data_IF_118137452638
#
_entry.id   IF_118137452638
#
_cell.length_a   1.000
_cell.length_b   1.000
_cell.length_c   1.000
_cell.angle_alpha   90.00
_cell.angle_beta   90.00
_cell.angle_gamma   90.00
#
_symmetry.space_group_name_H-M   'P 1'
#
loop_
_entity.id
_entity.type
_entity.pdbx_description
1 polymer ?
#
# COMPACT_ATOMS: atom_id res chain seq x y z
N UNK A 1 -14.52 13.67 -8.33
CA UNK A 1 -12.79 14.21 -7.71
C UNK A 1 -11.71 12.44 -7.90
N UNK A 2 -10.90 13.07 -8.92
CA UNK A 2 -9.82 11.87 -8.50
C UNK A 2 -9.10 12.00 -7.57
N UNK A 3 -9.23 11.24 -6.51
CA UNK A 3 -8.23 11.06 -5.58
C UNK A 3 -7.27 10.16 -5.88
N UNK A 4 -5.71 11.21 -6.04
CA UNK A 4 -4.30 11.30 -6.56
C UNK A 4 -3.84 9.84 -5.48
N UNK A 5 -3.51 9.07 -5.95
CA UNK A 5 -2.29 8.33 -4.64
C UNK A 5 -0.77 9.09 -4.44
N UNK A 6 -0.47 10.62 -4.47
CA UNK A 6 0.74 10.97 -4.31
C UNK A 6 -0.22 12.60 -4.19
N UNK A 7 0.82 13.19 -3.26
CA UNK A 7 0.58 14.89 -2.96
C UNK A 7 1.12 15.20 -4.03
N UNK A 8 0.83 16.83 -4.12
CA UNK A 8 1.52 17.57 -5.48
C UNK A 8 3.09 17.59 -5.61
N UNK A 9 4.06 17.06 -4.70
CA UNK A 9 5.82 16.75 -4.80
C UNK A 9 5.95 15.77 -5.26
N UNK A 10 4.75 14.50 -5.43
CA UNK A 10 4.89 13.42 -5.53
C UNK A 10 5.14 12.01 -4.76
N UNK A 11 4.77 12.28 -3.30
CA UNK A 11 5.39 11.39 -2.25
C UNK A 11 3.92 10.96 -2.49
N UNK A 12 3.73 9.36 -1.70
CA UNK A 12 2.87 8.59 -1.87
C UNK A 12 2.22 8.82 -0.37
N UNK A 13 1.25 9.40 -0.83
CA UNK A 13 -0.27 9.87 0.66
C UNK A 13 -0.57 8.16 1.07
N UNK A 14 -0.42 7.50 2.31
CA UNK A 14 -0.73 5.87 2.45
C UNK A 14 -1.85 6.28 3.24
N UNK A 15 -3.55 6.75 2.20
CA UNK A 15 -5.04 6.36 2.80
C UNK A 15 -5.07 5.22 2.86
N UNK A 16 -6.18 4.78 3.52
CA UNK A 16 -6.46 3.53 3.37
C UNK A 16 -7.08 2.76 2.17
N UNK A 17 -7.47 3.86 1.14
CA UNK A 17 -7.72 2.79 -0.23
C UNK A 17 -6.30 2.71 -1.02
N UNK A 18 -5.45 3.71 -0.60
CA UNK A 18 -3.78 3.61 -1.62
C UNK A 18 -3.52 2.31 -1.18
N UNK A 19 -3.81 2.41 0.60
CA UNK A 19 -3.04 1.09 0.96
C UNK A 19 -3.83 -0.23 1.23
N UNK A 20 -5.30 -0.24 0.81
CA UNK A 20 -5.79 -1.87 0.55
C UNK A 20 -5.60 -2.11 -1.11
N UNK A 21 -5.18 -0.82 -2.00
CA UNK A 21 -5.33 -0.97 -3.61
C UNK A 21 -3.90 -1.79 -3.73
N UNK A 22 -2.74 -1.13 -2.80
CA UNK A 22 -1.22 -1.97 -2.77
C UNK A 22 -0.89 -3.13 -2.25
N UNK A 23 -2.20 -4.04 -1.11
CA UNK A 23 -2.15 -4.76 -0.43
C UNK A 23 -1.56 -6.12 -0.49
N UNK A 24 -1.46 -6.53 -1.74
CA UNK A 24 -0.71 -7.88 -2.51
C UNK A 24 0.57 -7.73 -2.98
N UNK A 25 1.40 -6.11 -2.87
CA UNK A 25 2.14 -5.63 -3.61
C UNK A 25 3.03 -5.72 -2.40
N UNK A 26 2.39 -5.28 -0.98
CA UNK A 26 2.90 -4.86 0.04
C UNK A 26 3.29 -6.41 0.49
N UNK A 27 2.00 -7.28 0.77
CA UNK A 27 2.54 -8.63 1.51
C UNK A 27 3.61 -9.58 0.66
N UNK A 28 4.23 -9.62 -1.05
CA UNK A 28 4.93 -10.05 -1.40
C UNK A 28 6.76 -9.27 -1.13
N UNK A 29 6.54 -7.90 -1.53
CA UNK A 29 7.99 -7.05 -1.26
C UNK A 29 8.21 -6.28 -0.06
N UNK A 30 7.14 -6.59 1.13
CA UNK A 30 7.72 -5.95 2.33
C UNK A 30 7.55 -7.07 3.31
N UNK A 31 6.98 -8.19 2.92
CA UNK A 31 6.86 -9.67 3.74
C UNK A 31 7.96 -9.63 4.75
N UNK A 32 8.92 -9.37 4.44
CA UNK A 32 10.14 -9.84 5.91
C UNK A 32 10.37 -8.78 7.02
N UNK A 33 9.82 -7.24 6.61
CA UNK A 33 9.49 -6.26 7.49
C UNK A 33 8.44 -6.20 8.14
N UNK A 34 7.80 -6.80 7.90
CA UNK A 34 6.20 -7.01 8.25
C UNK A 34 5.74 -8.38 9.14
N UNK A 35 6.75 -9.26 8.74
CA UNK A 35 6.72 -10.53 9.82
C UNK A 35 7.94 -10.32 11.18
N UNK A 36 8.28 -9.38 10.88
CA UNK A 36 9.73 -9.13 12.16
C UNK A 36 8.83 -7.95 12.91
N UNK A 37 8.27 -7.18 12.50
CA UNK A 37 7.56 -6.42 13.15
C UNK A 37 6.14 -6.87 14.06
N UNK A 38 5.48 -7.92 13.08
CA UNK A 38 4.53 -9.27 14.19
C UNK A 38 5.17 -9.74 15.12
N UNK A 39 6.38 -10.68 15.06
CA UNK A 39 6.65 -11.31 16.19
C UNK A 39 7.44 -10.65 17.13
N UNK A 40 7.98 -8.80 16.89
CA UNK A 40 8.15 -8.06 18.06
C UNK A 40 7.49 -7.64 18.97
N UNK A 41 5.79 -7.58 18.13
CA UNK A 41 4.77 -7.25 18.67
C UNK A 41 3.80 -8.31 19.53
N UNK A 42 4.39 -9.71 19.02
CA UNK A 42 3.49 -10.93 19.62
C UNK A 42 4.66 -11.36 21.39
N UNK A 43 6.13 -10.75 21.00
CA UNK A 43 6.93 -11.24 22.21
C UNK A 43 6.44 -9.97 23.34
N UNK A 44 6.68 -8.66 22.93
CA UNK A 44 6.70 -8.02 23.60
C UNK A 44 5.42 -6.68 23.45
N UNK A 45 4.04 -6.21 24.06
CA UNK A 45 3.20 -5.57 23.66
C UNK A 45 3.48 -3.77 24.40
N UNK A 46 4.50 -3.72 24.94
CA UNK A 46 5.06 -2.19 24.86
C UNK A 46 5.87 -1.97 23.55
N UNK A 47 5.24 -1.02 22.85
CA UNK A 47 4.88 -0.18 21.54
C UNK A 47 6.18 0.45 20.92
N UNK A 48 7.37 0.94 22.30
CA UNK A 48 8.32 1.78 21.96
C UNK A 48 9.03 0.30 21.54
N UNK A 49 9.40 -0.77 22.16
CA UNK A 49 10.43 -1.99 21.70
C UNK A 49 10.52 -2.00 20.34
N UNK A 50 9.72 -1.96 19.64
CA UNK A 50 8.91 -2.18 17.89
C UNK A 50 9.40 -0.94 17.31
N UNK A 51 9.78 0.04 17.95
CA UNK A 51 9.31 1.30 16.70
C UNK A 51 10.64 1.22 16.00
N UNK A 52 12.02 0.73 15.96
CA UNK A 52 12.74 0.75 15.05
C UNK A 52 12.20 -0.62 13.52
N UNK A 53 11.79 -1.25 14.15
CA UNK A 53 11.60 -2.55 13.06
C UNK A 53 9.66 -1.97 12.61
N UNK A 54 9.27 -1.08 13.27
CA UNK A 54 8.01 -0.31 12.45
C UNK A 54 8.21 1.21 11.83
N UNK A 55 9.48 1.80 11.82
CA UNK A 55 9.94 2.61 11.18
C UNK A 55 10.53 1.51 9.78
N UNK A 56 11.23 0.28 9.82
CA UNK A 56 11.72 -0.86 8.33
C UNK A 56 9.97 -0.76 7.75
N UNK A 57 9.31 -1.23 8.24
CA UNK A 57 7.87 -1.30 7.71
C UNK A 57 7.33 -0.41 7.10
N UNK A 58 7.16 0.61 8.01
CA UNK A 58 6.67 2.34 7.08
C UNK A 58 7.80 2.81 5.89
N UNK A 59 9.00 2.54 5.85
CA UNK A 59 10.03 2.79 4.65
C UNK A 59 9.67 1.85 3.56
N UNK A 60 9.72 0.30 3.84
CA UNK A 60 9.15 -0.64 2.65
C UNK A 60 8.11 -0.21 2.27
N UNK A 61 7.20 0.43 2.77
CA UNK A 61 5.63 0.64 2.21
C UNK A 61 5.74 1.89 1.35
N UNK A 62 5.79 2.86 1.79
CA UNK A 62 6.42 4.30 0.99
C UNK A 62 7.36 4.12 0.08
N UNK A 63 8.84 3.18 0.05
CA UNK A 63 8.94 3.37 -1.45
C UNK A 63 8.26 2.58 -1.91
N UNK A 64 7.55 1.12 -1.90
CA UNK A 64 7.06 0.72 -2.57
C UNK A 64 5.87 1.69 -3.27
N UNK A 65 5.09 2.33 -2.67
CA UNK A 65 4.08 3.33 -3.11
C UNK A 65 4.46 3.82 -3.94
N UNK A 66 5.44 4.30 -4.27
CA UNK A 66 6.45 5.77 -5.10
C UNK A 66 6.58 5.00 -5.81
N UNK A 67 7.36 3.71 -6.12
CA UNK A 67 7.63 2.84 -6.86
C UNK A 67 6.48 2.42 -8.03
N UNK A 68 5.75 1.94 -7.20
CA UNK A 68 4.27 1.58 -8.25
C UNK A 68 3.60 2.98 -8.98
N UNK A 69 3.52 3.99 -8.30
CA UNK A 69 2.64 5.20 -8.73
C UNK A 69 3.66 5.42 -9.53
N UNK A 70 4.57 5.50 -9.98
CA UNK A 70 5.97 6.20 -10.91
C UNK A 70 5.76 4.88 -12.09
N UNK A 71 5.59 3.68 -12.07
CA UNK A 71 5.37 2.51 -13.08
C UNK A 71 3.94 2.52 -13.66
N UNK A 72 2.91 2.80 -12.64
CA UNK A 72 2.06 2.58 -13.26
C UNK A 72 0.56 3.37 -12.43
N UNK A 73 1.19 4.97 -12.51
CA UNK A 73 0.49 5.98 -12.02
C UNK A 73 -1.35 5.78 -12.32
N UNK A 74 -1.58 5.78 -13.49
CA UNK A 74 -3.09 5.42 -14.20
C UNK A 74 -3.65 4.57 -13.35
N UNK A 75 -3.48 3.72 -13.49
CA UNK A 75 -3.99 2.22 -13.18
C UNK A 75 -3.91 2.05 -11.66
N UNK A 76 -3.16 2.61 -10.92
CA UNK A 76 -3.10 2.37 -9.16
C UNK A 76 -3.69 3.68 -8.65
N UNK A 77 -4.02 4.91 -9.57
CA UNK A 77 -4.94 5.76 -9.15
C UNK A 77 -6.11 5.38 -9.45
N UNK A 78 -6.45 5.30 -10.68
CA UNK A 78 -8.15 4.19 -10.73
C UNK A 78 -8.68 3.18 -9.87
N UNK A 79 -7.68 2.80 -9.46
CA UNK A 79 -8.17 1.34 -8.27
C UNK A 79 -8.20 1.99 -7.09
N UNK A 80 -7.31 2.62 -6.63
CA UNK A 80 -7.13 3.93 -5.47
C UNK A 80 -8.46 4.34 -5.39
N UNK A 81 -8.78 4.93 -6.38
CA UNK A 81 -10.33 5.91 -6.62
C UNK A 81 -11.53 5.14 -6.52
N UNK A 82 -11.09 3.73 -6.98
CA UNK A 82 -12.74 2.86 -6.63
C UNK A 82 -12.77 2.44 -5.22
N UNK A 83 -11.38 1.72 -4.84
CA UNK A 83 -11.52 1.74 -3.27
C UNK A 83 -12.00 2.66 -2.62
N UNK A 84 -11.56 3.98 -2.89
CA UNK A 84 -12.21 5.45 -1.89
C UNK A 84 -13.63 5.68 -1.80
N UNK A 85 -14.09 4.82 -3.44
CA UNK A 85 -15.94 5.40 -3.64
C UNK A 85 -16.60 4.32 -3.18
N UNK A 86 -15.88 2.99 -3.08
CA UNK A 86 -16.89 2.05 -2.63
C UNK A 86 -16.11 1.28 -0.99
N UNK A 87 -15.60 2.16 -0.34
CA UNK A 87 -15.16 2.19 1.10
C UNK A 87 -14.40 0.64 1.09
N UNK A 88 -13.32 0.53 0.05
CA UNK A 88 -12.34 -0.47 0.15
C UNK A 88 -13.46 -1.63 -0.36
N UNK A 89 -14.27 -2.09 -0.64
CA UNK A 89 -14.78 -3.26 -0.94
C UNK A 89 -14.10 -3.46 -2.42
N UNK A 90 -13.53 -4.52 -2.75
CA UNK A 90 -12.81 -5.49 -3.80
C UNK A 90 -13.71 -6.15 -4.47
N UNK A 91 -14.58 -6.46 -4.33
CA UNK A 91 -15.90 -7.14 -5.48
C UNK A 91 -16.08 -5.67 -6.18
N UNK A 92 -16.69 -4.66 -5.89
CA UNK A 92 -16.88 -3.35 -6.62
C UNK A 92 -15.48 -3.01 -7.70
N UNK A 93 -14.74 -3.26 -7.40
CA UNK A 93 -13.34 -2.51 -8.11
C UNK A 93 -12.54 -3.81 -8.69
N UNK A 94 -13.08 -4.91 -9.59
CA UNK A 94 -12.50 -5.91 -9.84
C UNK A 94 -12.10 -5.85 -11.04
N UNK A 95 -12.27 -4.46 -12.25
CA UNK A 95 -12.00 -4.90 -13.46
C UNK A 95 -10.52 -3.69 -13.17
N UNK A 96 -10.69 -2.71 -11.96
CA UNK A 96 -9.74 -1.56 -11.80
C UNK A 96 -8.55 -2.41 -11.17
N UNK A 97 -8.80 -3.50 -10.43
CA UNK A 97 -7.56 -4.58 -9.71
C UNK A 97 -6.93 -5.59 -10.69
N UNK A 98 -8.15 -5.82 -11.99
CA UNK A 98 -7.39 -6.53 -12.78
C UNK A 98 -6.23 -5.76 -13.82
N UNK A 99 -6.90 -4.81 -14.51
CA UNK A 99 -6.25 -3.55 -15.13
C UNK A 99 -4.61 -2.94 -14.06
N UNK A 100 -5.20 -2.89 -13.40
CA UNK A 100 -3.64 -2.39 -12.18
C UNK A 100 -2.84 -3.63 -11.80
N UNK A 101 -3.20 -5.12 -11.54
CA UNK A 101 -2.23 -6.47 -12.09
C UNK A 101 -2.09 -6.74 -13.05
N UNK A 102 -2.51 -6.14 -14.03
CA UNK A 102 -1.81 -6.63 -15.46
C UNK A 102 -0.52 -5.24 -15.67
N UNK A 103 -0.68 -4.01 -15.18
CA UNK A 103 0.51 -3.06 -15.44
C UNK A 103 1.40 -3.25 -14.75
N UNK A 104 1.08 -3.26 -13.36
CA UNK A 104 2.03 -3.91 -11.98
C UNK A 104 2.23 -5.46 -11.71
N UNK A 105 2.48 -6.35 -12.23
CA UNK A 105 2.66 -7.34 -11.57
C UNK A 105 3.58 -7.42 -10.07
N UNK A 106 3.03 -8.69 -9.55
CA UNK A 106 3.86 -8.99 -8.39
C UNK A 106 5.12 -9.89 -8.31
#
# INVERSE_FOLDING_TARGET
MASSAVDAVGNPIPTSAVLMSASKHIDIRCRSENVAYLKCKKDDPNPEKCLQKGQQVTRCVLSLLKDLHQKCNKEMDAYAGCMYYNTNEFEMCRNEQKDFEKACPY
#
